data_IF_151892988492
#
_entry.id   IF_151892988492
#
_cell.length_a   1.000
_cell.length_b   1.000
_cell.length_c   1.000
_cell.angle_alpha   90.00
_cell.angle_beta   90.00
_cell.angle_gamma   90.00
#
_symmetry.space_group_name_H-M   'P 1'
#
loop_
_entity.id
_entity.type
_entity.pdbx_description
1 polymer ?
#
# COMPACT_ATOMS: atom_id res chain seq x y z
N UNK A 1 -8.91 -10.69 7.99
CA UNK A 1 -9.43 -9.56 8.92
C UNK A 1 -9.69 -8.31 8.19
N UNK A 2 -10.73 -7.56 8.10
CA UNK A 2 -10.75 -6.54 7.29
C UNK A 2 -10.01 -5.73 6.60
N UNK A 3 -9.61 -5.09 5.41
CA UNK A 3 -8.34 -4.22 5.00
C UNK A 3 -8.65 -3.05 5.94
N UNK A 4 -9.71 -2.38 5.84
CA UNK A 4 -9.54 -1.48 7.25
C UNK A 4 -9.19 -1.19 8.74
N UNK A 5 -9.29 -2.98 9.41
CA UNK A 5 -8.94 -3.01 10.38
C UNK A 5 -7.43 -2.68 10.41
N UNK A 6 -6.68 -3.34 8.89
CA UNK A 6 -5.47 -3.40 9.39
C UNK A 6 -4.79 -1.82 8.87
N UNK A 7 -5.59 -1.03 8.26
CA UNK A 7 -5.15 0.29 8.06
C UNK A 7 -5.69 1.30 9.27
N UNK A 8 -6.31 0.37 9.90
CA UNK A 8 -6.30 1.37 11.04
C UNK A 8 -5.50 0.95 12.30
N UNK A 9 -5.05 0.09 12.44
CA UNK A 9 -3.99 -0.75 12.96
C UNK A 9 -2.78 0.32 12.59
N UNK A 10 -2.72 0.77 11.48
CA UNK A 10 -1.14 0.72 10.45
C UNK A 10 -1.23 2.16 11.79
N UNK A 11 -2.25 2.80 11.12
CA UNK A 11 -2.15 4.63 11.40
C UNK A 11 -2.40 4.87 12.99
N UNK A 12 -2.52 3.76 13.61
CA UNK A 12 -2.34 4.21 15.40
C UNK A 12 -0.52 4.01 15.79
N UNK A 13 -0.22 2.93 14.62
CA UNK A 13 1.18 2.54 14.99
C UNK A 13 2.45 4.05 14.24
N UNK A 14 1.91 4.56 13.30
CA UNK A 14 2.14 5.95 12.39
C UNK A 14 1.19 6.64 12.23
N UNK A 15 1.15 7.42 12.89
CA UNK A 15 -0.37 8.99 11.95
C UNK A 15 0.08 9.50 10.86
N UNK A 16 1.92 9.24 10.40
CA UNK A 16 2.45 10.34 9.51
C UNK A 16 2.38 9.26 8.36
N UNK A 17 1.89 7.57 8.61
CA UNK A 17 2.11 6.60 7.35
C UNK A 17 0.87 7.41 6.10
N UNK A 18 2.20 7.09 4.88
CA UNK A 18 1.21 7.48 3.80
C UNK A 18 1.10 6.13 3.32
N UNK A 19 -0.36 5.87 3.33
CA UNK A 19 -0.91 4.50 2.79
C UNK A 19 -1.29 4.45 1.36
N UNK A 20 -0.94 3.78 1.00
CA UNK A 20 -1.48 3.44 -1.00
C UNK A 20 -2.38 2.16 -0.86
N UNK A 21 -3.73 2.06 -1.31
CA UNK A 21 -4.26 0.87 -1.69
C UNK A 21 -4.81 0.85 -3.02
N UNK A 22 -4.58 -0.27 -3.46
CA UNK A 22 -4.74 -0.58 -4.98
C UNK A 22 -5.37 -1.78 -5.10
N UNK A 23 -6.89 -2.25 -5.53
CA UNK A 23 -7.60 -2.64 -5.88
C UNK A 23 -8.48 -2.89 -6.84
N UNK A 24 -9.41 -4.38 -7.79
CA UNK A 24 -9.38 -3.54 -9.16
C UNK A 24 -11.18 -4.04 -8.89
N UNK A 25 -11.62 -4.43 -7.56
CA UNK A 25 -12.78 -4.20 -7.08
C UNK A 25 -13.23 -2.89 -6.47
N UNK A 26 -13.49 -1.73 -6.42
CA UNK A 26 -14.24 -0.39 -5.99
C UNK A 26 -15.08 -0.54 -5.01
N UNK A 27 -16.37 -1.70 -5.46
CA UNK A 27 -17.98 -2.03 -5.22
C UNK A 27 -17.90 -2.20 -3.99
N UNK A 28 -16.71 -3.28 -3.49
CA UNK A 28 -16.93 -4.52 -2.70
C UNK A 28 -16.01 -4.41 -1.39
N UNK A 29 -14.74 -3.36 -1.66
CA UNK A 29 -13.69 -3.71 -0.93
C UNK A 29 -12.83 -5.17 -0.32
N UNK A 30 -11.47 -5.39 -0.68
CA UNK A 30 -11.00 -6.67 -0.36
C UNK A 30 -11.22 -7.26 1.33
N UNK A 31 -11.15 -8.38 1.49
CA UNK A 31 -11.60 -8.89 2.62
C UNK A 31 -10.00 -9.31 2.49
N UNK A 32 -9.04 -8.93 3.33
CA UNK A 32 -7.85 -9.81 3.93
C UNK A 32 -8.06 -11.35 4.71
N UNK A 33 -7.52 -12.29 3.29
CA UNK A 33 -8.05 -13.41 3.62
C UNK A 33 -6.03 -13.55 4.96
N UNK A 34 -5.57 -13.56 4.28
CA UNK A 34 -4.11 -13.35 4.48
C UNK A 34 -3.05 -12.66 4.18
N UNK A 35 -1.51 -12.18 4.74
CA UNK A 35 -0.91 -11.94 4.39
C UNK A 35 -0.21 -12.56 3.98
N UNK A 36 0.49 -12.21 2.45
CA UNK A 36 1.06 -13.49 1.16
C UNK A 36 2.51 -13.42 1.37
N UNK A 37 2.62 -11.68 1.95
CA UNK A 37 4.76 -11.29 1.85
C UNK A 37 4.22 -9.73 2.24
N UNK A 38 5.75 -9.50 2.77
CA UNK A 38 5.76 -8.34 2.98
C UNK A 38 7.70 -7.67 2.47
N UNK A 39 7.41 -6.90 1.23
CA UNK A 39 8.98 -6.23 0.08
C UNK A 39 9.06 -5.14 0.72
N UNK A 40 10.11 -4.65 1.06
CA UNK A 40 10.11 -3.39 1.10
C UNK A 40 11.44 -2.80 0.19
N UNK A 41 11.06 -1.83 -0.54
CA UNK A 41 11.81 -1.05 -1.55
C UNK A 41 12.06 0.83 -1.51
N UNK A 42 13.19 1.36 -2.00
CA UNK A 42 12.86 2.85 -1.98
C UNK A 42 12.41 2.90 -3.18
N UNK A 43 11.53 4.13 -3.08
CA UNK A 43 10.69 4.73 -4.66
C UNK A 43 10.68 5.96 -4.31
N UNK A 44 10.10 6.89 -5.46
CA UNK A 44 9.76 7.72 -6.18
C UNK A 44 8.29 8.12 -6.56
N UNK A 45 7.96 8.90 -5.17
CA UNK A 45 6.82 9.10 -5.56
C UNK A 45 5.62 10.11 -6.68
N UNK A 46 4.87 10.32 -7.72
CA UNK A 46 4.64 11.28 -7.98
C UNK A 46 2.93 11.63 -8.36
N UNK A 47 2.29 11.87 -9.13
CA UNK A 47 1.01 12.01 -9.47
C UNK A 47 1.15 12.40 -10.75
N UNK A 48 0.82 11.44 -11.75
CA UNK A 48 0.12 11.83 -13.31
C UNK A 48 -0.54 12.74 -13.42
N UNK A 49 -0.81 13.72 -14.72
CA UNK A 49 -1.92 14.21 -15.14
C UNK A 49 -3.02 14.28 -15.01
N UNK A 50 -3.83 13.20 -14.98
CA UNK A 50 -4.98 12.05 -14.39
C UNK A 50 -4.56 12.47 -12.76
N UNK A 51 -4.36 12.81 -11.69
CA UNK A 51 -4.67 12.44 -10.57
C UNK A 51 -3.86 11.29 -10.27
N UNK A 52 -3.50 9.81 -10.59
CA UNK A 52 -3.64 8.67 -10.44
C UNK A 52 -1.99 8.43 -9.90
N UNK A 53 -1.88 7.79 -8.58
CA UNK A 53 -0.11 7.95 -8.23
C UNK A 53 0.08 6.66 -8.88
N UNK A 54 1.61 7.18 -9.34
CA UNK A 54 2.83 6.53 -9.62
C UNK A 54 4.09 6.12 -8.55
N UNK A 55 4.62 5.00 -8.56
CA UNK A 55 5.63 4.58 -7.81
C UNK A 55 6.60 4.02 -8.67
N UNK A 56 8.08 4.89 -8.67
CA UNK A 56 9.20 4.30 -9.18
C UNK A 56 10.46 3.93 -8.29
N UNK A 57 10.61 2.75 -8.71
CA UNK A 57 11.71 1.82 -7.95
C UNK A 57 12.99 2.61 -8.37
N UNK A 58 13.43 3.06 -7.38
CA UNK A 58 15.18 3.69 -7.30
C UNK A 58 16.13 3.16 -6.24
N UNK A 59 17.12 3.42 -6.31
CA UNK A 59 18.36 2.85 -5.56
C UNK A 59 18.05 3.71 -3.79
N UNK A 60 18.85 2.98 -3.10
CA UNK A 60 18.50 3.22 -1.21
C UNK A 60 19.26 4.61 -1.07
N UNK A 61 20.30 4.82 -2.14
CA UNK A 61 20.55 6.68 -1.68
C UNK A 61 19.11 7.64 -2.13
N UNK A 62 18.52 7.09 -3.20
CA UNK A 62 16.94 7.85 -3.46
C UNK A 62 15.48 7.35 -3.01
N UNK A 63 14.68 8.49 -3.37
CA UNK A 63 13.87 8.56 -2.55
C UNK A 63 13.37 7.92 -1.11
N UNK A 64 12.26 7.58 -0.92
CA UNK A 64 11.90 7.37 0.48
C UNK A 64 11.76 5.67 0.53
N UNK A 65 12.04 4.85 1.38
CA UNK A 65 11.27 3.63 1.79
C UNK A 65 9.77 3.24 1.98
N UNK A 66 9.54 1.94 0.92
CA UNK A 66 7.97 1.76 1.30
C UNK A 66 8.31 0.25 1.24
N UNK A 67 6.83 -0.14 2.09
CA UNK A 67 6.71 -1.70 2.19
C UNK A 67 6.03 -1.95 1.53
N UNK A 68 5.68 -2.90 0.39
CA UNK A 68 4.64 -3.04 -0.21
C UNK A 68 3.99 -4.96 0.45
N UNK A 69 2.52 -4.81 0.80
CA UNK A 69 1.81 -5.91 1.60
C UNK A 69 1.38 -6.53 0.71
N UNK A 70 1.47 -7.47 0.23
CA UNK A 70 0.91 -8.55 -0.49
C UNK A 70 -0.10 -9.24 0.28
N UNK A 71 -1.70 -8.83 -0.21
CA UNK A 71 -2.87 -9.75 0.51
C UNK A 71 -3.80 -10.21 -0.51
N UNK A 72 -3.69 -11.44 0.39
CA UNK A 72 -5.06 -12.70 -0.98
C UNK A 72 -6.33 -12.19 -0.39
N UNK A 73 -7.08 -12.32 -0.98
CA UNK A 73 -9.09 -11.99 -0.66
C UNK A 73 -9.26 -13.50 -0.60
N UNK A 74 -10.74 -13.42 -0.27
CA UNK A 74 -11.34 -14.40 0.30
C UNK A 74 -12.48 -14.13 -0.80
N UNK A 75 -12.46 -14.92 -1.55
CA UNK A 75 -13.57 -14.99 -2.29
C UNK A 75 -14.82 -15.70 -2.05
#
# INVERSE_FOLDING_TARGET
MKVKDLIDRLSKLDPQLDLYVVHDDIDHGPKVFYVDGVDTHHVETSRSDDGLHQVKFVTPSEGRKMAFIDVVDQF
#
